data_IF_155668651218
#
_entry.id   IF_155668651218
#
_cell.length_a   1.000
_cell.length_b   1.000
_cell.length_c   1.000
_cell.angle_alpha   90.00
_cell.angle_beta   90.00
_cell.angle_gamma   90.00
#
_symmetry.space_group_name_H-M   'P 1'
#
loop_
_entity.id
_entity.type
_entity.pdbx_description
1 polymer ?
#
# COMPACT_ATOMS: atom_id res chain seq x y z
N UNK A 1 -5.32 -6.40 2.90
CA UNK A 1 -3.68 -6.21 2.16
C UNK A 1 -3.21 -5.51 4.06
N UNK A 2 -1.98 -5.56 4.07
CA UNK A 2 -1.10 -5.49 5.06
C UNK A 2 0.05 -4.18 4.93
N UNK A 3 -0.03 -3.41 5.77
CA UNK A 3 1.19 -2.46 5.78
C UNK A 3 2.45 -2.77 6.40
N UNK A 4 3.74 -2.81 5.90
CA UNK A 4 4.52 -3.57 7.05
C UNK A 4 5.90 -2.46 6.32
N UNK A 5 7.06 -1.97 7.55
CA UNK A 5 8.16 -1.80 7.23
C UNK A 5 7.95 -0.43 7.05
N UNK A 6 7.05 0.19 7.60
CA UNK A 6 6.76 1.76 7.55
C UNK A 6 7.84 2.52 7.66
N UNK A 7 8.64 3.26 7.08
CA UNK A 7 9.38 3.96 7.43
C UNK A 7 9.40 6.01 6.49
N UNK A 8 9.64 7.05 7.54
CA UNK A 8 9.62 8.00 7.14
C UNK A 8 10.86 8.97 6.83
N UNK A 9 11.26 9.69 6.26
CA UNK A 9 12.36 10.65 6.59
C UNK A 9 11.97 11.52 6.09
N UNK A 10 12.44 13.40 5.97
CA UNK A 10 12.39 14.79 6.00
C UNK A 10 13.34 14.78 5.23
N UNK A 11 13.73 15.26 3.61
CA UNK A 11 14.89 16.38 3.56
C UNK A 11 14.12 17.58 2.83
N UNK A 12 14.72 18.60 3.76
CA UNK A 12 13.83 20.13 3.80
C UNK A 12 12.54 19.78 3.78
N UNK A 13 11.97 20.58 2.56
CA UNK A 13 9.82 20.60 2.35
C UNK A 13 9.68 19.34 1.64
N UNK A 14 10.51 18.09 1.51
CA UNK A 14 10.21 17.12 0.90
C UNK A 14 9.55 15.61 1.91
N UNK A 15 8.98 15.50 2.36
CA UNK A 15 8.67 13.90 3.01
C UNK A 15 8.86 13.07 2.31
N UNK A 16 10.17 12.09 2.46
CA UNK A 16 9.78 10.68 2.09
C UNK A 16 9.07 9.51 2.89
N UNK A 17 8.54 8.65 2.04
CA UNK A 17 7.47 7.55 3.07
C UNK A 17 7.95 6.79 2.32
N UNK A 18 8.57 5.36 2.57
CA UNK A 18 8.22 4.09 1.78
C UNK A 18 7.77 2.86 2.77
N UNK A 19 6.90 2.13 2.52
CA UNK A 19 6.33 0.94 3.07
C UNK A 19 6.10 -0.14 2.14
N UNK A 20 5.75 -1.16 2.63
CA UNK A 20 5.87 -2.49 2.10
C UNK A 20 4.03 -3.02 2.06
N UNK A 21 3.42 -2.88 1.40
CA UNK A 21 2.24 -3.52 1.25
C UNK A 21 2.05 -5.44 1.19
N UNK A 22 1.97 -6.00 1.60
CA UNK A 22 1.63 -7.26 1.81
C UNK A 22 0.30 -7.50 1.33
N UNK A 23 -0.13 -8.70 -0.03
CA UNK A 23 -1.41 -8.77 -0.48
C UNK A 23 -0.72 -10.33 -0.28
N UNK A 24 -2.22 -10.72 -1.09
CA UNK A 24 -2.11 -12.11 -1.33
C UNK A 24 -1.41 -12.30 -2.81
N UNK A 25 -0.59 -13.88 -3.08
CA UNK A 25 0.41 -13.84 -4.06
C UNK A 25 -0.33 -14.00 -5.22
N UNK A 26 -1.62 -14.46 -5.24
CA UNK A 26 -2.56 -14.61 -6.36
C UNK A 26 -3.17 -13.49 -6.67
N UNK A 27 -3.02 -12.43 -5.93
CA UNK A 27 -3.59 -11.03 -6.25
C UNK A 27 -3.01 -10.45 -7.88
N UNK A 28 -4.07 -10.45 -8.80
CA UNK A 28 -3.38 -9.68 -10.05
C UNK A 28 -2.36 -8.61 -9.72
N UNK A 29 -1.64 -8.31 -10.82
CA UNK A 29 -0.63 -6.98 -10.94
C UNK A 29 -1.60 -5.90 -10.72
N UNK A 30 -2.21 -5.56 -11.76
CA UNK A 30 -3.48 -4.72 -11.84
C UNK A 30 -3.98 -3.77 -10.56
N UNK A 31 -4.54 -5.33 -10.17
CA UNK A 31 -5.19 -4.64 -8.74
C UNK A 31 -3.99 -4.53 -7.05
N UNK A 32 -3.15 -4.90 -7.56
CA UNK A 32 -2.19 -4.67 -6.58
C UNK A 32 -1.76 -3.21 -7.07
N UNK A 33 -1.51 -2.58 -8.07
CA UNK A 33 -1.16 -1.68 -8.40
C UNK A 33 -2.54 -0.13 -8.57
N UNK A 34 -3.59 -1.17 -8.58
CA UNK A 34 -4.68 0.00 -8.28
C UNK A 34 -4.78 0.40 -6.20
N UNK A 35 -4.43 -0.82 -5.74
CA UNK A 35 -4.41 -0.53 -4.51
C UNK A 35 -2.90 0.28 -4.16
N UNK A 36 -1.83 0.09 -4.61
CA UNK A 36 -0.66 0.95 -4.50
C UNK A 36 -0.89 2.54 -4.84
N UNK A 37 -2.51 2.98 -5.41
CA UNK A 37 -2.39 4.23 -6.21
C UNK A 37 -3.20 4.53 -5.01
N UNK A 38 -4.17 3.91 -4.56
CA UNK A 38 -5.12 4.35 -3.37
C UNK A 38 -4.73 4.77 -2.34
N UNK A 39 -3.06 4.08 -1.89
CA UNK A 39 -2.82 4.44 -0.67
C UNK A 39 -1.89 5.58 -0.93
N UNK A 40 -1.18 6.13 -1.91
CA UNK A 40 -0.43 7.19 -2.32
C UNK A 40 -1.29 8.39 -2.62
N UNK A 41 -2.33 8.14 -3.04
CA UNK A 41 -3.76 9.28 -2.47
C UNK A 41 -3.95 9.57 -1.35
N UNK A 42 -3.87 8.62 -0.36
CA UNK A 42 -4.60 9.04 0.86
C UNK A 42 -3.31 9.05 1.85
N UNK A 43 -2.14 9.21 1.49
CA UNK A 43 -0.53 9.62 2.01
C UNK A 43 -0.56 11.31 1.65
N UNK A 44 -0.80 11.47 0.22
CA UNK A 44 -0.56 12.78 -0.42
C UNK A 44 -1.91 13.45 0.07
N UNK A 45 -3.23 13.11 0.49
CA UNK A 45 -3.82 13.89 1.10
C UNK A 45 -3.91 14.52 2.47
N UNK A 46 -2.95 13.67 3.36
CA UNK A 46 -2.23 13.76 4.48
C UNK A 46 -1.60 14.54 4.88
N UNK A 47 -0.68 14.32 3.64
CA UNK A 47 1.19 14.98 3.97
C UNK A 47 1.28 15.23 2.26
N UNK A 48 0.71 16.74 1.73
CA UNK A 48 0.83 17.16 0.43
C UNK A 48 2.38 16.86 -0.27
N UNK A 49 3.74 17.32 0.61
CA UNK A 49 4.46 17.13 0.51
C UNK A 49 5.04 15.96 0.11
N UNK A 50 4.26 14.65 0.19
CA UNK A 50 5.28 12.91 0.58
C UNK A 50 5.17 12.78 -1.06
N UNK A 51 6.76 12.14 -0.86
CA UNK A 51 7.52 11.37 -2.26
C UNK A 51 7.09 9.95 -1.67
N UNK A 52 6.13 8.93 -2.06
CA UNK A 52 5.67 7.89 -1.57
C UNK A 52 6.36 6.78 -2.43
N UNK A 53 7.00 5.77 -2.12
CA UNK A 53 7.25 4.37 -2.61
C UNK A 53 6.87 3.38 -1.92
N UNK A 54 5.74 2.64 -2.89
CA UNK A 54 5.25 1.16 -2.07
C UNK A 54 5.79 0.07 -3.13
N UNK A 55 6.29 -0.45 -1.75
CA UNK A 55 6.78 -2.14 -2.21
C UNK A 55 5.49 -3.05 -2.05
N UNK A 56 5.31 -3.91 -2.57
CA UNK A 56 4.60 -4.89 -2.78
C UNK A 56 4.93 -6.43 -2.78
N UNK A 57 4.73 -6.80 -2.14
CA UNK A 57 5.26 -8.38 -1.40
C UNK A 57 4.06 -9.15 -0.96
N UNK A 58 4.07 -10.63 -1.58
CA UNK A 58 3.25 -11.62 -1.57
C UNK A 58 3.30 -12.00 -0.18
N UNK A 59 2.26 -12.39 0.51
CA UNK A 59 1.70 -12.90 1.87
C UNK A 59 2.45 -14.06 2.18
N UNK A 60 3.27 -14.61 3.09
CA UNK A 60 4.04 -15.63 3.45
C UNK A 60 3.29 -16.77 3.35
N UNK A 61 3.68 -18.47 3.78
CA UNK A 61 3.02 -19.21 3.77
C UNK A 61 2.46 -19.24 5.39
N UNK A 62 0.88 -18.98 5.50
CA UNK A 62 0.19 -19.04 6.97
C UNK A 62 -0.12 -17.47 6.98
N UNK A 63 0.16 -16.48 6.30
CA UNK A 63 -0.53 -15.08 6.59
C UNK A 63 -1.20 -14.96 5.38
N UNK A 64 -2.10 -15.36 4.52
CA UNK A 64 -2.84 -15.79 3.74
C UNK A 64 -4.33 -15.65 4.17
N UNK A 65 -4.55 -16.91 4.98
CA UNK A 65 -5.53 -16.97 5.61
C UNK A 65 -6.09 -15.63 6.26
N UNK A 66 -5.52 -14.93 6.98
CA UNK A 66 -5.72 -13.70 7.44
C UNK A 66 -6.02 -12.62 6.54
N UNK A 67 -5.52 -12.42 5.30
CA UNK A 67 -5.69 -11.82 4.09
C UNK A 67 -6.72 -11.50 3.19
N UNK A 68 -7.25 -12.56 3.66
CA UNK A 68 -8.54 -13.18 2.42
C UNK A 68 -9.98 -11.98 2.52
N UNK A 69 -9.92 -11.93 4.05
CA UNK A 69 -10.78 -10.98 4.48
C UNK A 69 -10.73 -9.34 4.03
N UNK A 70 -9.16 -8.72 4.09
CA UNK A 70 -8.95 -7.36 3.58
C UNK A 70 -8.51 -7.32 2.50
N UNK A 71 -8.69 -8.10 1.55
CA UNK A 71 -8.68 -7.52 -0.50
C UNK A 71 -10.40 -7.54 -0.30
N UNK A 72 -10.91 -6.94 -0.07
CA UNK A 72 -12.30 -6.61 -0.59
C UNK A 72 -12.07 -4.99 -1.69
N UNK A 73 -12.70 -5.53 -2.89
CA UNK A 73 -12.53 -4.31 -3.70
C UNK A 73 -13.54 -3.20 -3.09
N UNK A 74 -12.35 -1.89 -2.56
CA UNK A 74 -13.28 -1.04 -2.00
C UNK A 74 -14.09 -0.58 -3.63
N UNK A 75 -15.24 -0.22 -3.43
CA UNK A 75 -16.01 -0.20 -5.02
C UNK A 75 -15.31 1.45 -5.72
N UNK A 76 -15.82 1.40 -6.98
CA UNK A 76 -15.80 2.40 -7.41
C UNK A 76 -16.50 3.41 -7.03
N UNK A 77 -15.88 4.91 -6.44
CA UNK A 77 -16.06 6.13 -6.01
C UNK A 77 -17.08 6.21 -7.00
N UNK A 78 -18.78 6.64 -6.51
CA UNK A 78 -19.76 7.43 -6.83
C UNK A 78 -19.85 8.97 -6.51
#
# INVERSE_FOLDING_TARGET
AEVRRLRSRRAGRTVFIEFALVVPGSLPVREAHQLCDRMEEAVQRTVPQASVTVHVEPAEKGEEARMADAVRPLGPRG
#
